data_IF_337045637016
#
_entry.id   IF_337045637016
#
_cell.length_a   1.000
_cell.length_b   1.000
_cell.length_c   1.000
_cell.angle_alpha   90.00
_cell.angle_beta   90.00
_cell.angle_gamma   90.00
#
_symmetry.space_group_name_H-M   'P 1'
#
loop_
_entity.id
_entity.type
_entity.pdbx_description
1 polymer ?
#
# COMPACT_ATOMS: atom_id res chain seq x y z
N UNK A 1 -43.00 29.78 17.27
CA UNK A 1 -41.47 29.52 16.50
C UNK A 1 -41.55 28.32 15.62
N UNK A 2 -42.18 28.37 14.59
CA UNK A 2 -41.44 26.99 14.10
C UNK A 2 -39.88 27.15 13.52
N UNK A 3 -39.11 25.94 14.07
CA UNK A 3 -38.17 25.83 13.40
C UNK A 3 -38.11 25.70 11.72
N UNK A 4 -37.82 26.11 11.29
CA UNK A 4 -37.60 26.05 9.53
C UNK A 4 -37.22 24.58 9.61
N UNK A 5 -37.91 23.56 9.03
CA UNK A 5 -37.42 21.93 8.68
C UNK A 5 -36.27 21.90 7.67
N UNK A 6 -36.35 23.46 6.83
CA UNK A 6 -35.75 23.18 5.91
C UNK A 6 -34.11 23.69 5.73
N UNK A 7 -34.05 24.44 7.04
CA UNK A 7 -32.46 24.87 7.40
C UNK A 7 -31.64 23.44 7.76
N UNK A 8 -32.45 22.41 8.78
CA UNK A 8 -32.06 21.84 9.71
C UNK A 8 -31.89 20.43 8.62
N UNK A 9 -32.62 20.67 7.13
CA UNK A 9 -32.17 19.60 6.10
C UNK A 9 -30.86 19.82 5.40
N UNK A 10 -30.55 21.54 5.13
CA UNK A 10 -29.41 21.91 4.67
C UNK A 10 -27.92 21.81 5.59
N UNK A 11 -27.99 21.84 7.20
CA UNK A 11 -26.75 21.12 8.07
C UNK A 11 -26.87 19.98 7.98
N UNK A 12 -27.52 19.13 8.16
CA UNK A 12 -27.52 17.70 7.82
C UNK A 12 -26.70 17.55 6.17
N UNK A 13 -27.02 18.12 5.09
CA UNK A 13 -26.91 17.52 3.92
C UNK A 13 -25.35 18.01 3.88
N UNK A 14 -24.97 19.14 4.58
CA UNK A 14 -23.58 20.06 4.39
C UNK A 14 -22.55 19.23 5.64
N UNK A 15 -23.05 18.44 6.89
CA UNK A 15 -22.43 17.56 7.66
C UNK A 15 -22.56 16.03 6.92
N UNK A 16 -23.31 15.53 5.86
CA UNK A 16 -23.15 14.44 4.91
C UNK A 16 -21.77 15.07 3.74
N UNK A 17 -22.01 15.98 3.48
CA UNK A 17 -20.99 16.35 2.29
C UNK A 17 -19.53 16.41 2.85
N UNK A 18 -19.12 17.52 4.03
CA UNK A 18 -18.12 17.20 5.12
C UNK A 18 -17.28 15.78 4.95
N UNK A 19 -18.69 15.15 5.59
CA UNK A 19 -18.12 14.13 5.89
C UNK A 19 -17.52 12.99 4.57
N UNK A 20 -18.14 12.82 3.68
CA UNK A 20 -17.71 12.44 2.04
C UNK A 20 -16.99 13.25 1.89
N UNK A 21 -16.19 14.18 2.22
CA UNK A 21 -15.30 15.22 1.50
C UNK A 21 -14.00 14.70 2.47
N UNK A 22 -14.07 14.48 3.57
CA UNK A 22 -13.13 14.01 4.36
C UNK A 22 -12.69 12.38 4.33
N UNK A 23 -13.98 11.29 3.89
CA UNK A 23 -13.98 9.93 3.51
C UNK A 23 -13.11 10.11 2.20
N UNK A 24 -13.62 11.07 1.00
CA UNK A 24 -12.80 11.07 -0.06
C UNK A 24 -11.45 11.16 0.39
N UNK A 25 -10.84 12.60 1.27
CA UNK A 25 -9.64 12.61 1.76
C UNK A 25 -8.64 11.59 2.37
N UNK A 26 -9.78 10.74 3.21
CA UNK A 26 -9.08 9.63 3.81
C UNK A 26 -7.85 8.40 3.20
N UNK A 27 -7.06 8.78 2.48
CA UNK A 27 -6.11 8.23 2.49
C UNK A 27 -5.77 6.67 3.46
N UNK A 28 -6.17 5.54 2.66
CA UNK A 28 -6.19 4.06 2.64
C UNK A 28 -4.27 4.52 3.65
N UNK A 29 -3.97 3.82 5.18
CA UNK A 29 -2.92 4.47 5.58
C UNK A 29 -2.09 2.91 4.80
N UNK A 30 -0.64 3.50 4.59
CA UNK A 30 0.36 3.00 3.86
C UNK A 30 0.82 1.98 4.21
N UNK A 31 0.88 0.94 3.97
CA UNK A 31 1.13 -0.55 4.14
C UNK A 31 2.55 -0.44 5.68
N UNK A 32 1.90 -0.99 6.74
CA UNK A 32 2.97 -0.55 7.95
C UNK A 32 3.89 -2.14 8.36
N UNK A 33 5.10 -2.17 8.29
CA UNK A 33 5.43 -3.30 8.45
C UNK A 33 5.08 -3.36 10.79
N UNK A 34 5.01 -4.76 10.80
CA UNK A 34 5.18 -4.86 12.46
C UNK A 34 6.41 -4.84 12.98
N UNK A 35 6.48 -4.21 14.05
CA UNK A 35 8.06 -4.12 15.03
C UNK A 35 8.35 -5.53 15.09
N UNK A 36 8.14 -6.47 15.19
CA UNK A 36 8.33 -7.58 15.74
C UNK A 36 9.22 -8.43 14.59
N UNK A 37 8.94 -7.55 13.58
CA UNK A 37 10.29 -7.99 11.79
C UNK A 37 11.06 -7.63 12.48
N UNK A 38 11.84 -6.22 13.57
CA UNK A 38 12.88 -5.69 13.53
C UNK A 38 13.78 -6.59 14.23
N UNK A 39 13.39 -7.52 14.95
CA UNK A 39 14.13 -8.26 16.02
C UNK A 39 14.36 -9.84 15.34
N UNK A 40 15.62 -10.35 16.06
CA UNK A 40 15.57 -11.70 15.14
C UNK A 40 15.26 -12.67 16.49
N UNK A 41 15.96 -14.25 16.83
CA UNK A 41 14.92 -15.17 17.78
C UNK A 41 16.05 -14.40 18.59
N UNK A 42 17.41 -14.11 18.85
CA UNK A 42 18.26 -14.11 20.14
C UNK A 42 17.83 -12.55 20.39
N UNK A 43 17.14 -11.38 19.76
CA UNK A 43 16.59 -10.16 20.81
C UNK A 43 17.50 -9.29 19.64
N UNK A 44 18.39 -9.58 18.77
CA UNK A 44 19.08 -8.66 17.65
C UNK A 44 18.48 -7.61 17.22
N UNK A 45 18.62 -6.51 16.53
CA UNK A 45 17.87 -6.19 15.92
C UNK A 45 18.19 -6.18 14.54
N UNK A 46 17.64 -6.34 13.46
CA UNK A 46 18.49 -6.27 11.93
C UNK A 46 18.65 -5.14 11.61
N UNK A 47 19.75 -4.72 10.73
CA UNK A 47 19.96 -3.83 10.26
C UNK A 47 19.24 -3.21 8.67
N UNK A 48 18.22 -2.85 8.73
CA UNK A 48 17.60 -1.90 7.24
C UNK A 48 18.57 -1.18 6.20
N UNK A 49 18.41 -2.07 5.28
CA UNK A 49 18.71 -0.54 3.93
C UNK A 49 18.53 0.30 3.46
N UNK A 50 17.31 0.01 3.89
CA UNK A 50 16.14 1.39 3.63
C UNK A 50 15.55 1.91 4.97
N UNK A 51 15.47 3.42 5.67
CA UNK A 51 14.99 3.55 6.90
C UNK A 51 14.45 5.17 6.73
N UNK A 52 13.27 5.15 7.49
CA UNK A 52 12.74 6.22 7.55
C UNK A 52 13.78 7.79 7.75
N UNK A 53 13.68 8.65 6.38
CA UNK A 53 14.45 9.58 6.48
C UNK A 53 14.39 10.44 7.67
N UNK A 54 15.46 10.85 8.70
CA UNK A 54 15.52 12.37 9.60
C UNK A 54 15.34 13.29 8.70
N UNK A 55 13.87 14.07 9.43
CA UNK A 55 13.19 14.91 8.61
C UNK A 55 12.46 15.30 7.30
N UNK A 56 12.14 13.90 6.93
CA UNK A 56 11.37 13.87 5.87
C UNK A 56 10.13 14.99 5.80
N UNK A 57 10.10 15.18 4.53
CA UNK A 57 8.95 15.93 3.68
C UNK A 57 8.47 15.65 2.29
N UNK A 58 7.61 14.96 2.05
CA UNK A 58 7.10 14.51 0.86
C UNK A 58 6.78 15.59 -0.22
N UNK A 59 6.66 16.80 0.43
CA UNK A 59 6.27 17.88 -0.11
C UNK A 59 7.60 18.93 -0.87
N UNK A 60 8.64 18.56 -0.16
CA UNK A 60 10.13 18.82 -0.76
C UNK A 60 10.49 17.80 -1.98
N UNK A 61 10.62 16.68 -1.60
CA UNK A 61 10.65 15.96 -2.64
C UNK A 61 9.71 15.80 -3.78
N UNK A 62 8.11 16.00 -3.77
CA UNK A 62 7.17 16.45 -4.82
C UNK A 62 7.85 17.96 -5.72
N UNK A 63 7.98 18.88 -4.84
CA UNK A 63 8.80 19.98 -5.45
C UNK A 63 9.92 20.30 -6.16
N UNK A 64 11.31 19.31 -5.85
CA UNK A 64 12.09 18.63 -6.33
C UNK A 64 12.24 18.33 -7.98
N UNK A 65 10.95 16.57 -7.59
CA UNK A 65 10.78 16.09 -8.63
C UNK A 65 10.25 16.94 -9.78
N UNK A 66 9.03 17.72 -9.25
CA UNK A 66 8.03 18.54 -10.17
C UNK A 66 8.74 19.28 -11.16
N UNK A 67 10.14 20.43 -10.69
CA UNK A 67 10.35 21.37 -11.27
C UNK A 67 11.50 20.99 -11.83
N UNK A 68 12.12 19.68 -11.97
CA UNK A 68 13.38 19.25 -12.84
C UNK A 68 12.94 18.63 -14.66
N UNK A 69 13.76 19.54 -15.18
CA UNK A 69 13.96 18.35 -16.62
C UNK A 69 13.62 17.24 -16.61
N UNK A 70 12.99 16.59 -18.02
CA UNK A 70 12.33 15.18 -17.92
C UNK A 70 14.06 14.78 -17.89
N UNK A 71 14.93 14.82 -18.31
CA UNK A 71 15.92 13.88 -17.93
C UNK A 71 16.86 13.87 -16.72
N UNK A 72 16.53 14.73 -15.77
CA UNK A 72 16.91 14.98 -14.44
C UNK A 72 15.95 13.49 -13.59
N UNK A 73 14.48 14.06 -14.10
CA UNK A 73 13.11 13.66 -13.33
C UNK A 73 13.81 11.77 -13.30
N UNK A 74 14.30 11.21 -13.98
CA UNK A 74 14.28 9.88 -14.07
C UNK A 74 15.21 9.14 -13.22
N UNK A 75 16.12 9.81 -12.97
CA UNK A 75 17.24 9.71 -11.97
C UNK A 75 17.17 10.01 -10.74
N UNK A 76 16.55 11.72 -10.19
CA UNK A 76 15.87 12.13 -9.43
C UNK A 76 14.65 11.11 -8.44
N UNK A 77 14.19 10.82 -9.41
CA UNK A 77 12.89 9.48 -9.01
C UNK A 77 13.42 8.13 -8.47
N UNK A 78 14.72 7.78 -9.37
CA UNK A 78 14.84 6.69 -8.91
C UNK A 78 15.85 7.07 -7.53
N UNK A 79 16.39 7.83 -7.37
CA UNK A 79 17.00 7.89 -6.42
C UNK A 79 16.37 8.32 -4.65
N UNK A 80 15.29 8.82 -5.21
CA UNK A 80 13.92 8.89 -4.05
C UNK A 80 13.63 7.47 -3.82
N UNK A 81 12.79 6.49 -4.85
CA UNK A 81 12.51 5.29 -5.03
C UNK A 81 13.55 4.46 -4.02
N UNK A 82 14.87 4.30 -4.29
CA UNK A 82 15.74 3.74 -3.58
C UNK A 82 16.22 4.29 -2.02
N UNK A 83 15.86 5.44 -1.47
CA UNK A 83 16.08 5.98 -0.53
C UNK A 83 14.71 6.23 0.58
N UNK A 84 13.85 6.16 -0.19
CA UNK A 84 12.35 6.21 0.79
C UNK A 84 11.90 5.21 1.27
N UNK A 85 11.31 4.79 2.25
CA UNK A 85 10.40 3.15 2.91
C UNK A 85 9.35 3.99 1.95
N UNK A 86 8.59 2.66 1.90
CA UNK A 86 7.10 2.66 1.53
C UNK A 86 6.15 3.39 1.56
N UNK A 87 6.36 3.45 2.87
CA UNK A 87 5.21 4.74 3.43
C UNK A 87 5.67 6.23 3.11
N UNK A 88 6.82 6.48 3.04
CA UNK A 88 7.17 7.98 2.70
C UNK A 88 6.87 7.89 1.04
N UNK A 89 7.20 7.23 0.06
CA UNK A 89 6.93 6.77 -1.15
C UNK A 89 5.58 6.69 -1.32
N UNK A 90 4.50 6.56 -0.66
CA UNK A 90 3.08 6.23 -0.92
C UNK A 90 2.69 8.15 -0.64
N UNK A 91 3.51 8.86 0.75
CA UNK A 91 2.86 9.83 1.31
C UNK A 91 3.69 10.73 -0.71
N UNK A 92 4.76 10.80 -0.84
CA UNK A 92 5.22 11.55 -2.62
C UNK A 92 3.97 11.03 -3.20
N UNK A 93 3.73 10.06 -3.81
CA UNK A 93 2.21 10.02 -4.65
C UNK A 93 1.72 10.52 -4.05
N UNK A 94 0.95 10.74 -3.63
CA UNK A 94 -0.34 10.95 -2.79
C UNK A 94 -0.10 12.82 -3.15
N UNK A 95 1.10 13.71 -2.52
CA UNK A 95 0.98 14.74 -2.36
C UNK A 95 1.63 15.29 -3.60
N UNK A 96 2.73 14.22 -4.78
CA UNK A 96 2.60 14.58 -6.16
C UNK A 96 0.98 14.93 -6.64
N UNK A 97 0.54 13.67 -6.54
CA UNK A 97 -1.39 13.82 -7.44
C UNK A 97 -2.00 14.68 -7.07
N UNK A 98 -1.85 15.55 -5.93
CA UNK A 98 -2.56 16.47 -5.24
C UNK A 98 -1.91 17.84 -5.76
N UNK A 99 -0.74 17.99 -6.08
CA UNK A 99 -0.13 18.82 -6.19
C UNK A 99 0.08 19.08 -7.88
N UNK A 100 0.15 18.39 -8.18
CA UNK A 100 -0.05 18.76 -10.19
C UNK A 100 -1.08 17.77 -10.53
N UNK A 101 -2.20 17.33 -10.64
CA UNK A 101 -2.76 16.98 -10.58
C UNK A 101 -2.89 15.71 -11.58
N UNK A 102 -2.02 14.80 -11.38
CA UNK A 102 -1.31 14.11 -12.28
C UNK A 102 0.07 12.83 -11.71
N UNK A 103 -0.30 11.67 -12.17
CA UNK A 103 0.58 10.38 -11.19
C UNK A 103 1.66 10.71 -11.88
N UNK A 104 2.62 10.78 -10.80
CA UNK A 104 4.42 10.69 -10.68
C UNK A 104 4.57 9.57 -11.52
N UNK A 105 4.08 8.34 -11.75
CA UNK A 105 3.96 7.02 -12.71
C UNK A 105 4.69 8.20 -14.37
N UNK A 106 3.77 9.08 -14.41
CA UNK A 106 3.87 9.79 -16.20
C UNK A 106 5.09 10.82 -16.31
N UNK A 107 5.47 10.69 -15.52
CA UNK A 107 6.64 11.96 -15.60
C UNK A 107 8.28 11.18 -16.02
N UNK A 108 7.97 9.49 -15.92
CA UNK A 108 9.23 8.32 -17.07
C UNK A 108 9.00 8.71 -17.85
N UNK A 109 10.48 9.13 -18.42
CA UNK A 109 9.87 9.17 -20.16
C UNK A 109 10.79 8.52 -20.59
N UNK A 110 10.44 7.88 -21.09
CA UNK A 110 11.70 6.79 -22.79
C UNK A 110 12.31 5.53 -21.85
N UNK A 111 11.87 4.78 -20.59
CA UNK A 111 12.65 4.38 -20.40
C UNK A 111 12.28 2.71 -21.20
N UNK A 112 13.19 3.02 -22.36
CA UNK A 112 13.36 1.29 -23.00
C UNK A 112 12.96 0.18 -22.60
N UNK A 113 13.25 0.07 -21.40
CA UNK A 113 13.57 -1.44 -21.19
C UNK A 113 12.20 -1.78 -19.72
N UNK A 114 11.31 -2.54 -20.72
CA UNK A 114 9.75 -2.82 -19.77
C UNK A 114 10.33 -3.47 -18.18
N UNK A 115 11.38 -4.00 -17.96
CA UNK A 115 11.88 -4.52 -16.23
C UNK A 115 11.70 -3.11 -15.44
N UNK A 116 12.34 -2.08 -15.76
CA UNK A 116 12.66 -0.97 -15.42
C UNK A 116 11.19 -0.03 -14.75
N UNK A 117 10.78 -0.15 -16.19
CA UNK A 117 9.18 0.47 -15.91
C UNK A 117 8.46 -0.34 -15.30
N UNK A 118 8.34 -1.35 -14.89
CA UNK A 118 7.37 -1.99 -13.27
C UNK A 118 7.67 -2.07 -12.59
N UNK A 119 9.52 -2.37 -12.76
CA UNK A 119 9.95 -2.01 -11.24
C UNK A 119 9.67 -0.85 -10.61
N UNK A 120 10.10 0.40 -11.16
CA UNK A 120 9.75 1.79 -10.68
C UNK A 120 7.83 1.77 -10.58
N UNK A 121 7.10 1.33 -11.28
CA UNK A 121 5.41 1.14 -11.16
C UNK A 121 5.61 0.36 -9.55
N UNK A 122 6.29 -0.49 -9.44
CA UNK A 122 6.00 -1.16 -7.84
C UNK A 122 6.55 -0.75 -6.84
N UNK A 123 7.73 0.12 -7.02
CA UNK A 123 8.16 0.65 -6.01
C UNK A 123 7.49 1.98 -5.34
N UNK A 124 6.64 2.45 -6.54
CA UNK A 124 5.75 3.61 -6.26
C UNK A 124 4.17 3.06 -5.59
N UNK A 125 4.15 1.90 -5.87
CA UNK A 125 2.85 1.36 -5.64
C UNK A 125 2.93 0.35 -4.17
N UNK A 126 1.99 0.63 -3.36
CA UNK A 126 1.83 0.28 -1.90
C UNK A 126 1.74 -0.85 -1.35
N UNK A 127 2.76 -1.16 -0.88
CA UNK A 127 3.26 -2.92 -0.25
C UNK A 127 2.35 -3.81 0.10
N UNK A 128 0.97 -3.51 0.49
CA UNK A 128 -0.34 -4.14 0.51
C UNK A 128 -0.40 -4.21 -1.12
N UNK A 129 -0.98 -3.94 -1.90
CA UNK A 129 -1.48 -3.64 -2.97
C UNK A 129 -0.30 -4.73 -4.06
N UNK A 130 0.84 -4.59 -3.90
CA UNK A 130 1.87 -5.68 -4.28
C UNK A 130 1.72 -7.28 -4.32
N UNK A 131 1.56 -7.12 -2.95
CA UNK A 131 1.15 -8.69 -1.89
C UNK A 131 -0.02 -9.02 -2.37
N UNK A 132 -0.90 -8.11 -2.10
CA UNK A 132 -2.86 -8.64 -2.73
C UNK A 132 -2.52 -9.13 -4.64
N UNK A 133 -1.94 -8.73 -5.21
CA UNK A 133 -1.96 -8.94 -6.43
C UNK A 133 -0.74 -10.12 -6.38
N UNK A 134 0.07 -10.62 -6.08
CA UNK A 134 1.05 -11.49 -5.94
C UNK A 134 0.32 -13.13 -5.37
N UNK A 135 -0.37 -12.43 -4.41
CA UNK A 135 -1.60 -13.73 -3.70
C UNK A 135 -2.48 -14.22 -4.86
N UNK A 136 -3.24 -13.19 -5.09
CA UNK A 136 -4.09 -13.68 -6.24
C UNK A 136 -3.40 -14.24 -7.51
N UNK A 137 -2.37 -14.09 -8.66
CA UNK A 137 -1.59 -14.14 -8.91
C UNK A 137 -0.98 -16.29 -8.49
N UNK A 138 -0.78 -16.12 -7.68
CA UNK A 138 -0.30 -17.46 -6.83
C UNK A 138 -1.62 -18.38 -6.62
N UNK A 139 -2.50 -18.10 -6.43
CA UNK A 139 -4.06 -18.51 -6.13
C UNK A 139 -4.76 -18.91 -7.47
N UNK A 140 -4.55 -18.14 -8.20
CA UNK A 140 -4.59 -18.31 -9.93
C UNK A 140 -3.74 -19.65 -10.61
N UNK A 141 -3.07 -19.50 -10.06
CA UNK A 141 -1.97 -20.46 -10.54
C UNK A 141 -1.81 -21.82 -9.62
N UNK A 142 -2.43 -21.89 -8.47
CA UNK A 142 -2.47 -23.02 -7.29
C UNK A 142 -0.81 -22.81 -7.03
N UNK A 143 -0.08 -22.16 -7.15
CA UNK A 143 1.34 -21.87 -6.19
C UNK A 143 0.99 -21.96 -4.93
N UNK A 144 0.71 -22.78 -3.82
CA UNK A 144 1.26 -23.11 -2.78
C UNK A 144 2.24 -22.11 -2.13
N UNK A 145 3.42 -22.85 -2.74
CA UNK A 145 4.71 -22.11 -2.14
C UNK A 145 4.79 -20.70 -2.34
N UNK A 146 4.17 -20.04 -3.30
CA UNK A 146 4.06 -18.85 -3.43
C UNK A 146 3.51 -18.05 -2.17
N UNK A 147 1.89 -18.67 -2.38
CA UNK A 147 1.06 -17.88 -0.74
C UNK A 147 1.98 -18.73 0.39
N UNK A 148 2.64 -19.89 0.50
CA UNK A 148 3.19 -19.83 1.83
C UNK A 148 4.10 -18.81 2.30
N UNK A 149 4.98 -18.44 1.39
CA UNK A 149 5.90 -17.32 1.54
C UNK A 149 5.47 -16.45 1.60
N UNK A 150 4.39 -15.76 1.27
CA UNK A 150 3.85 -14.43 1.66
C UNK A 150 3.05 -14.41 3.03
N UNK A 151 2.26 -15.40 3.13
CA UNK A 151 1.51 -15.14 4.22
C UNK A 151 2.25 -15.73 5.57
N UNK A 152 3.50 -16.14 5.63
CA UNK A 152 4.05 -16.67 6.56
C UNK A 152 5.17 -15.11 7.13
N UNK A 153 5.38 -14.31 6.04
CA UNK A 153 5.76 -13.04 6.42
C UNK A 153 4.77 -11.96 7.28
N UNK A 154 3.69 -12.34 7.36
CA UNK A 154 2.77 -11.46 8.05
C UNK A 154 2.82 -11.47 9.49
N UNK A 155 2.83 -10.47 9.81
CA UNK A 155 2.26 -10.44 11.31
C UNK A 155 1.68 -9.05 11.89
N UNK A 156 0.79 -9.08 12.83
CA UNK A 156 0.06 -8.38 13.53
C UNK A 156 -1.06 -7.90 12.45
N UNK A 157 -1.37 -6.29 12.26
CA UNK A 157 -2.85 -6.07 11.57
C UNK A 157 -2.12 -6.31 9.68
N UNK A 158 -0.85 -6.66 9.50
CA UNK A 158 -0.42 -6.95 8.01
C UNK A 158 -1.49 -7.67 7.66
N UNK A 159 -1.66 -8.81 7.37
CA UNK A 159 -2.56 -9.53 7.13
C UNK A 159 -3.64 -9.03 6.67
N UNK A 160 -5.03 -8.03 7.83
CA UNK A 160 -6.08 -7.52 7.30
C UNK A 160 -5.90 -6.25 6.83
N UNK A 161 -4.52 -5.61 6.47
CA UNK A 161 -3.61 -4.30 5.63
C UNK A 161 -4.01 -4.92 3.94
N UNK A 162 -3.85 -6.43 3.61
CA UNK A 162 -3.61 -6.81 2.32
C UNK A 162 -5.02 -7.34 1.92
N UNK A 163 -5.46 -8.22 3.37
CA UNK A 163 -7.35 -8.54 2.76
C UNK A 163 -7.95 -7.28 2.29
N UNK A 164 -7.77 -6.02 2.93
CA UNK A 164 -8.50 -5.02 2.49
C UNK A 164 -8.79 -4.58 1.29
N UNK A 165 -7.62 -4.33 0.38
CA UNK A 165 -7.27 -4.49 -0.89
C UNK A 165 -7.29 -5.57 -1.85
N UNK A 166 -7.57 -6.81 -1.12
CA UNK A 166 -7.60 -7.78 -1.95
C UNK A 166 -8.94 -8.11 -2.84
N UNK A 167 -9.82 -7.57 -2.59
CA UNK A 167 -10.84 -6.91 -3.22
C UNK A 167 -10.46 -6.20 -4.74
N UNK A 168 -9.66 -5.46 -5.03
CA UNK A 168 -9.16 -5.47 -6.41
C UNK A 168 -8.96 -6.25 -7.22
N UNK A 169 -8.55 -7.29 -6.48
CA UNK A 169 -8.03 -8.34 -7.38
C UNK A 169 -8.58 -9.72 -7.75
N UNK A 170 -9.75 -9.82 -6.76
CA UNK A 170 -10.94 -11.32 -6.83
C UNK A 170 -12.04 -10.54 -5.69
N UNK A 171 -12.87 -11.15 -5.98
CA UNK A 171 -14.55 -10.85 -5.57
C UNK A 171 -14.40 -11.71 -4.21
N UNK A 172 -13.48 -12.50 -3.80
CA UNK A 172 -13.37 -14.11 -2.74
C UNK A 172 -12.32 -12.90 -1.71
N UNK A 173 -12.65 -13.59 -0.76
CA UNK A 173 -11.94 -12.97 0.44
C UNK A 173 -10.46 -13.82 0.33
N UNK A 174 -8.96 -13.25 0.67
CA UNK A 174 -8.15 -14.65 0.87
C UNK A 174 -8.34 -16.00 1.41
N UNK A 175 -9.15 -15.98 2.84
CA UNK A 175 -9.23 -17.61 3.06
C UNK A 175 -10.49 -18.15 2.26
N UNK A 176 -11.34 -17.61 1.67
CA UNK A 176 -12.16 -18.90 0.71
C UNK A 176 -11.35 -18.41 -0.66
N UNK A 177 -10.15 -17.76 -0.96
CA UNK A 177 -9.35 -18.56 -2.81
C UNK A 177 -8.82 -19.24 -2.00
N UNK A 178 -7.96 -19.22 -0.77
CA UNK A 178 -7.25 -20.41 -0.33
C UNK A 178 -7.80 -21.74 -0.24
N UNK A 179 -9.09 -21.93 0.25
CA UNK A 179 -10.16 -22.94 0.02
C UNK A 179 -10.53 -23.51 -0.84
N UNK A 180 -11.01 -22.12 -2.58
CA UNK A 180 -11.10 -22.65 -3.64
C UNK A 180 -10.07 -23.72 -4.26
N UNK A 181 -8.24 -22.92 -4.13
CA UNK A 181 -7.59 -23.33 -4.84
C UNK A 181 -6.60 -24.69 -3.83
N UNK A 182 -7.16 -24.49 -2.69
CA UNK A 182 -6.13 -25.61 -2.11
C UNK A 182 -6.61 -26.59 -1.29
N UNK A 183 -8.09 -26.44 -1.03
CA UNK A 183 -8.86 -26.83 -0.11
C UNK A 183 -9.14 -26.81 0.97
N UNK A 184 -9.94 -27.23 2.20
CA UNK A 184 -10.03 -26.64 3.46
C UNK A 184 -9.10 -27.37 4.31
N UNK A 185 -8.35 -27.95 4.37
CA UNK A 185 -7.00 -28.61 5.04
C UNK A 185 -6.24 -27.61 4.69
N UNK A 186 -5.75 -26.94 3.90
CA UNK A 186 -5.12 -26.08 3.36
C UNK A 186 -4.96 -24.77 4.54
N UNK A 187 -6.58 -24.18 3.81
CA UNK A 187 -7.05 -23.16 4.62
C UNK A 187 -7.00 -22.95 6.37
N UNK A 188 -7.44 -24.22 7.14
CA UNK A 188 -7.27 -24.12 8.31
C UNK A 188 -5.78 -24.17 8.98
N UNK A 189 -5.24 -24.67 8.13
CA UNK A 189 -3.63 -24.67 8.62
C UNK A 189 -3.34 -23.38 8.94
N UNK A 190 -3.53 -22.87 8.02
CA UNK A 190 -2.84 -20.81 7.40
C UNK A 190 -3.73 -19.91 8.52
N UNK A 191 -4.84 -20.69 8.92
CA UNK A 191 -5.97 -19.80 9.59
C UNK A 191 -5.48 -19.97 10.94
N UNK A 192 -5.23 -20.92 11.64
CA UNK A 192 -4.79 -21.44 12.65
C UNK A 192 -2.96 -21.02 13.42
N UNK A 193 -2.02 -20.67 12.09
CA UNK A 193 -1.12 -19.85 11.86
C UNK A 193 -1.35 -18.21 11.99
N UNK A 194 -1.85 -17.89 11.21
CA UNK A 194 -2.71 -16.56 11.47
C UNK A 194 -3.24 -15.83 12.90
N UNK A 195 -3.93 -16.93 13.58
CA UNK A 195 -4.52 -16.78 14.43
C UNK A 195 -2.70 -16.58 15.75
N UNK A 196 -1.86 -17.51 15.88
CA UNK A 196 -0.63 -17.18 16.69
C UNK A 196 0.18 -15.74 16.24
N UNK A 197 -0.17 -15.32 15.62
CA UNK A 197 0.55 -13.78 15.61
C UNK A 197 -0.02 -12.34 15.76
N UNK A 198 -1.73 -12.86 16.18
CA UNK A 198 -2.23 -11.64 16.54
C UNK A 198 -2.52 -11.56 18.31
N UNK A 199 -1.95 -12.92 18.21
CA UNK A 199 -1.14 -12.62 19.97
C UNK A 199 -0.31 -12.30 20.73
#
# INVERSE_FOLDING_TARGET
MSFDSSVNVYYVLAEIIIMLLQLYDKQTPPFSRSTLHNINTEGILYEPTVVSSPGFSSENDVYKIGNMTRDEKNDKLLEVLLSRTNAERQSIVHNYQKLFNKSILLEISDINMRSMKLFIQDMLTDTSMLLADELNKAMKTSDLQLVTSILIDFWGDEFNQVESVYRIYSNESIWQHINNSFGVTVKNIFTVYSYDKET
#
